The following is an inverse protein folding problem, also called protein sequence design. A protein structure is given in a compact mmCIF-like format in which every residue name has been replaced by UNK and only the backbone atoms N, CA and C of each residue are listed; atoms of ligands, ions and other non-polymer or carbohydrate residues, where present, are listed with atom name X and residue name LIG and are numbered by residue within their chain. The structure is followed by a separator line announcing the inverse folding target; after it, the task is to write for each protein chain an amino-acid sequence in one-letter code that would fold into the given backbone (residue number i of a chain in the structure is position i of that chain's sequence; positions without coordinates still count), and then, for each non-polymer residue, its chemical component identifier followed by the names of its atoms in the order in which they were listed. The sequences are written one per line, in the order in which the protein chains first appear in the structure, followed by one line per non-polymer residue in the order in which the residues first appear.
data_IF_410832954901
#
_entry.id   IF_410832954901
#
_cell.length_a   1.000
_cell.length_b   1.000
_cell.length_c   1.000
_cell.angle_alpha   90.00
_cell.angle_beta   90.00
_cell.angle_gamma   90.00
#
_symmetry.space_group_name_H-M   'P 1'
#
loop_
_entity.id
_entity.type
_entity.pdbx_description
1 polymer ?
#
# COMPACT_ATOMS: atom_id res chain seq x y z
N UNK A 1 28.23 28.68 14.74
CA UNK A 1 27.50 28.13 13.76
C UNK A 1 26.73 29.52 13.16
N UNK A 2 27.46 29.64 11.37
CA UNK A 2 26.73 31.26 10.93
C UNK A 2 25.14 30.93 10.17
N UNK A 3 24.49 31.34 10.51
CA UNK A 3 23.14 30.84 9.58
C UNK A 3 23.35 31.47 7.96
N UNK A 4 22.78 30.62 6.95
CA UNK A 4 22.61 31.24 5.97
C UNK A 4 21.31 31.08 5.38
N UNK A 5 20.82 31.82 4.99
CA UNK A 5 19.66 32.07 4.51
C UNK A 5 19.08 31.51 3.36
N UNK A 6 20.50 31.26 2.32
CA UNK A 6 20.00 30.40 1.26
C UNK A 6 19.54 29.05 0.97
N UNK A 7 19.81 28.57 2.35
CA UNK A 7 19.46 26.82 2.75
C UNK A 7 17.64 26.99 2.69
N UNK A 8 17.20 28.31 3.16
CA UNK A 8 15.41 28.07 3.41
C UNK A 8 15.32 28.81 2.14
N UNK A 9 15.72 29.22 1.31
CA UNK A 9 15.52 29.74 -0.27
C UNK A 9 14.68 28.46 -0.85
N UNK A 10 13.69 28.71 -1.53
CA UNK A 10 12.61 27.64 -1.92
C UNK A 10 13.08 27.33 -3.27
N UNK A 11 13.95 26.21 -3.20
CA UNK A 11 14.57 25.78 -4.91
C UNK A 11 13.68 24.76 -5.61
N UNK A 12 13.18 25.15 -6.40
CA UNK A 12 12.90 24.26 -7.21
C UNK A 12 13.60 23.07 -7.67
N UNK A 13 12.89 21.67 -7.15
CA UNK A 13 13.19 20.41 -7.13
C UNK A 13 13.29 20.00 -8.77
N UNK A 14 12.48 20.52 -9.33
CA UNK A 14 12.02 20.29 -10.96
C UNK A 14 12.28 20.95 -11.60
N UNK A 15 13.24 20.48 -12.54
CA UNK A 15 12.81 22.07 -14.00
C UNK A 15 11.78 21.63 -15.04
N UNK A 16 11.77 22.83 -15.60
CA UNK A 16 10.42 22.62 -16.57
C UNK A 16 10.53 21.74 -17.69
N UNK A 17 11.90 21.21 -17.76
CA UNK A 17 11.92 19.84 -18.92
C UNK A 17 11.25 18.45 -18.07
N UNK A 18 11.64 18.55 -16.55
CA UNK A 18 11.32 17.48 -16.18
C UNK A 18 9.83 17.35 -15.85
N UNK A 19 8.92 18.32 -15.56
CA UNK A 19 7.54 18.66 -15.45
C UNK A 19 6.94 18.16 -16.70
N UNK A 20 7.71 18.75 -17.32
CA UNK A 20 6.95 18.44 -19.17
C UNK A 20 7.12 17.13 -19.10
N UNK A 21 8.08 16.06 -18.87
CA UNK A 21 8.28 14.58 -19.15
C UNK A 21 7.15 14.04 -18.18
N UNK A 22 7.30 14.67 -17.07
CA UNK A 22 5.82 14.25 -16.14
C UNK A 22 4.47 14.00 -16.40
N UNK A 23 4.47 15.38 -16.74
CA UNK A 23 3.05 15.67 -18.05
C UNK A 23 3.18 14.40 -18.56
N UNK A 24 3.77 14.56 -19.66
CA UNK A 24 3.36 13.51 -20.53
C UNK A 24 3.52 12.06 -19.86
N UNK A 25 4.04 11.10 -19.24
CA UNK A 25 3.69 10.16 -18.50
C UNK A 25 2.53 10.03 -17.56
N UNK A 26 2.45 11.19 -17.29
CA UNK A 26 0.91 11.12 -16.53
C UNK A 26 -0.39 10.81 -17.38
N UNK A 27 0.13 11.36 -18.99
CA UNK A 27 -1.14 11.12 -19.72
C UNK A 27 -1.03 9.74 -20.62
N UNK A 28 0.50 8.90 -20.42
CA UNK A 28 0.42 7.82 -21.35
C UNK A 28 -0.08 7.10 -20.19
N UNK A 29 -0.24 7.02 -19.31
CA UNK A 29 0.00 5.83 -17.93
C UNK A 29 -0.75 6.97 -16.96
N UNK A 30 -2.53 6.54 -17.15
CA UNK A 30 -3.52 6.78 -16.07
C UNK A 30 -3.54 6.31 -15.57
N UNK A 31 -4.86 6.41 -14.35
CA UNK A 31 -5.21 6.03 -12.77
C UNK A 31 -5.59 4.71 -13.38
N UNK A 32 -6.91 4.88 -14.61
CA UNK A 32 -7.65 4.07 -14.88
C UNK A 32 -7.16 2.81 -15.64
N UNK A 33 -5.64 3.06 -16.69
CA UNK A 33 -5.48 2.14 -17.32
C UNK A 33 -4.83 1.04 -16.08
N UNK A 34 -4.20 1.71 -15.10
CA UNK A 34 -3.42 0.92 -14.20
C UNK A 34 -4.91 0.31 -13.55
N UNK A 35 -5.59 1.02 -13.06
CA UNK A 35 -6.70 -0.11 -12.58
C UNK A 35 -7.75 -1.26 -13.37
N UNK A 36 -7.31 -1.26 -14.46
CA UNK A 36 -8.16 -2.12 -15.51
C UNK A 36 -7.27 -3.32 -15.57
N UNK A 37 -5.65 -3.14 -15.49
CA UNK A 37 -4.71 -4.13 -14.84
C UNK A 37 -5.06 -5.21 -13.85
N UNK A 38 -5.96 -5.97 -14.03
CA UNK A 38 -6.05 -6.57 -12.94
C UNK A 38 -5.11 -7.34 -11.83
N UNK A 39 -4.01 -7.78 -13.12
CA UNK A 39 -2.78 -8.62 -12.48
C UNK A 39 -2.00 -7.44 -11.68
N UNK A 40 -1.76 -6.26 -12.48
CA UNK A 40 -0.47 -5.12 -11.63
C UNK A 40 -1.03 -4.56 -10.90
N UNK A 41 -2.79 -4.51 -10.81
CA UNK A 41 -3.39 -3.60 -9.22
C UNK A 41 -3.33 -4.40 -8.33
N UNK A 42 -3.32 -5.95 -8.35
CA UNK A 42 -3.87 -7.34 -7.76
C UNK A 42 -1.85 -7.04 -6.99
N UNK A 43 -0.78 -7.25 -7.42
CA UNK A 43 0.30 -7.43 -7.29
C UNK A 43 0.77 -6.06 -6.39
N UNK A 44 0.30 -4.79 -6.59
CA UNK A 44 0.17 -3.76 -5.85
C UNK A 44 -0.32 -3.41 -4.93
N UNK A 45 -1.47 -4.25 -4.56
CA UNK A 45 -2.17 -3.94 -3.43
C UNK A 45 -1.04 -4.52 -2.57
N UNK A 46 -0.66 -5.96 -2.95
CA UNK A 46 0.26 -7.13 -1.81
C UNK A 46 1.26 -5.80 -1.54
N UNK A 47 2.17 -5.27 -2.57
CA UNK A 47 3.30 -5.00 -2.28
C UNK A 47 3.27 -3.63 -1.08
N UNK A 48 1.78 -3.10 -1.70
CA UNK A 48 1.71 -2.41 -0.74
C UNK A 48 1.69 -2.20 0.45
N UNK A 49 0.34 -3.29 1.15
CA UNK A 49 0.21 -4.05 2.34
C UNK A 49 1.51 -4.01 3.34
N UNK A 50 1.81 -5.57 2.26
CA UNK A 50 3.45 -5.97 2.83
C UNK A 50 4.07 -5.01 3.51
N UNK A 51 5.00 -4.36 2.52
CA UNK A 51 6.08 -2.82 2.62
C UNK A 51 5.33 -2.09 3.66
N UNK A 52 4.30 -2.02 3.64
CA UNK A 52 3.77 -0.87 4.74
C UNK A 52 3.65 -1.48 6.43
N UNK A 53 3.00 -2.65 6.33
CA UNK A 53 2.96 -3.47 7.54
C UNK A 53 4.24 -4.14 8.16
N UNK A 54 5.43 -3.87 7.45
CA UNK A 54 6.74 -4.24 7.23
C UNK A 54 7.32 -3.47 8.19
N UNK A 55 7.21 -2.11 8.24
CA UNK A 55 7.45 -0.90 8.69
C UNK A 55 6.76 -0.30 10.14
N UNK A 56 6.11 -1.13 10.19
CA UNK A 56 5.39 -0.87 11.75
C UNK A 56 5.52 -2.07 12.18
N UNK A 57 6.61 -3.19 11.88
CA UNK A 57 6.97 -4.10 12.65
C UNK A 57 6.40 -5.49 12.45
N UNK A 58 5.28 -5.99 11.64
CA UNK A 58 4.51 -6.96 11.09
C UNK A 58 5.54 -8.19 10.78
N UNK A 59 5.02 -9.26 10.75
CA UNK A 59 6.23 -10.64 11.39
C UNK A 59 5.45 -11.20 10.25
N UNK A 60 4.46 -10.80 9.05
CA UNK A 60 4.04 -11.98 8.05
C UNK A 60 5.23 -11.59 6.91
N UNK A 61 5.64 -12.56 5.88
CA UNK A 61 6.34 -12.11 5.01
C UNK A 61 5.75 -12.15 3.57
N UNK A 62 6.49 -11.52 2.96
CA UNK A 62 5.31 -11.68 1.53
C UNK A 62 4.40 -12.57 0.87
N UNK A 63 4.86 -13.93 1.15
CA UNK A 63 4.14 -15.14 0.47
C UNK A 63 2.55 -15.41 1.51
N UNK A 64 3.25 -14.92 3.12
CA UNK A 64 2.31 -15.58 4.04
C UNK A 64 1.33 -14.22 3.47
N UNK A 65 1.32 -12.58 3.33
CA UNK A 65 0.77 -11.71 3.27
C UNK A 65 -0.13 -12.41 1.81
N UNK A 66 0.90 -12.43 0.97
CA UNK A 66 -0.32 -13.14 -0.21
C UNK A 66 -1.30 -14.22 0.16
N UNK A 67 -0.99 -14.87 0.56
CA UNK A 67 -1.67 -16.16 0.99
C UNK A 67 -3.02 -15.21 2.04
N UNK A 68 -2.97 -14.44 2.79
CA UNK A 68 -3.67 -13.88 3.31
C UNK A 68 -5.05 -13.05 2.91
N UNK A 69 -4.34 -12.21 2.02
CA UNK A 69 -5.02 -11.10 1.49
C UNK A 69 -5.68 -12.05 0.10
N UNK A 70 -5.11 -12.94 -0.77
CA UNK A 70 -6.13 -13.34 -2.08
C UNK A 70 -6.73 -15.42 -1.62
N UNK A 71 -6.53 -15.60 -0.48
CA UNK A 71 -7.10 -16.77 -0.09
C UNK A 71 -7.50 -16.63 1.47
N UNK A 72 -7.50 -15.84 2.10
CA UNK A 72 -7.94 -16.06 3.56
C UNK A 72 -7.24 -16.58 4.14
N UNK A 73 -5.66 -17.15 3.91
CA UNK A 73 -5.02 -18.01 4.74
C UNK A 73 -4.43 -17.19 6.06
N UNK A 74 -4.31 -17.71 6.97
CA UNK A 74 -3.08 -17.08 7.93
C UNK A 74 -1.96 -17.70 8.00
N UNK A 75 -0.64 -17.75 8.51
CA UNK A 75 0.08 -18.29 8.45
C UNK A 75 0.00 -18.43 10.45
N UNK A 76 0.76 -20.26 10.60
CA UNK A 76 0.80 -20.36 11.76
C UNK A 76 2.15 -19.91 12.62
N UNK A 77 1.65 -19.96 13.74
CA UNK A 77 2.03 -19.26 14.65
C UNK A 77 2.64 -17.88 14.76
N UNK A 78 2.30 -16.75 13.58
CA UNK A 78 1.79 -15.63 13.77
C UNK A 78 0.68 -14.96 14.58
N UNK A 79 1.18 -13.71 15.10
CA UNK A 79 0.30 -12.90 15.97
C UNK A 79 -1.36 -12.76 14.95
N UNK A 80 -2.14 -12.44 15.34
CA UNK A 80 -3.38 -12.39 15.08
C UNK A 80 -3.14 -11.25 15.05
N UNK A 81 -3.28 -10.17 15.83
CA UNK A 81 -2.95 -8.78 15.54
C UNK A 81 -2.11 -8.05 14.11
N UNK A 82 -1.53 -9.24 13.95
CA UNK A 82 -0.61 -9.21 12.60
C UNK A 82 -1.25 -9.21 11.35
N UNK A 83 -2.36 -10.13 11.36
CA UNK A 83 -3.11 -10.32 10.20
C UNK A 83 -4.31 -9.50 10.29
N UNK A 84 -4.34 -9.44 10.91
CA UNK A 84 -5.57 -7.95 11.24
C UNK A 84 -5.21 -7.22 10.49
N UNK A 85 -4.01 -5.99 11.48
CA UNK A 85 -3.36 -5.10 10.28
C UNK A 85 -3.12 -5.32 9.29
N UNK A 86 -2.27 -6.46 8.49
CA UNK A 86 -2.57 -6.76 7.15
C UNK A 86 -4.22 -6.42 6.05
N UNK A 87 -5.33 -7.04 6.93
CA UNK A 87 -6.52 -6.84 6.29
C UNK A 87 -7.27 -5.67 6.38
N UNK A 88 -6.74 -4.39 7.68
CA UNK A 88 -6.76 -2.69 7.26
C UNK A 88 -6.35 -2.66 6.84
N UNK A 89 -5.08 -2.65 6.37
CA UNK A 89 -4.19 -1.86 5.50
C UNK A 89 -4.80 -2.30 4.12
N UNK A 90 -5.30 -3.13 3.67
CA UNK A 90 -6.30 -3.88 2.08
C UNK A 90 -6.99 -2.87 1.85
N UNK A 91 -7.90 -2.94 2.69
CA UNK A 91 -9.35 -2.38 2.92
C UNK A 91 -9.15 -0.91 2.86
N UNK A 92 -8.15 -0.39 3.03
CA UNK A 92 -7.91 1.02 3.07
C UNK A 92 -7.49 1.27 1.86
N UNK A 93 -6.24 0.69 1.15
CA UNK A 93 -6.25 0.65 -0.33
C UNK A 93 -6.90 0.34 -1.51
N UNK A 94 -8.33 0.14 -0.94
CA UNK A 94 -9.53 0.13 -1.95
C UNK A 94 -10.71 0.79 -1.51
N UNK A 95 -10.21 1.55 -0.38
CA UNK A 95 -11.80 2.22 0.00
C UNK A 95 -12.22 3.35 -0.72
N UNK A 96 -13.19 3.22 -0.98
CA UNK A 96 -14.15 4.55 -1.99
C UNK A 96 -15.29 5.07 -1.08
N UNK A 97 -14.45 5.06 0.33
CA UNK A 97 -15.87 6.08 0.75
C UNK A 97 -17.46 5.82 1.38
N UNK A 98 -17.31 4.15 1.32
CA UNK A 98 -18.29 3.50 2.19
C UNK A 98 -18.61 3.33 3.35
N UNK A 99 -19.09 3.62 4.75
CA UNK A 99 -18.80 2.56 5.97
C UNK A 99 -18.25 1.39 6.12
N UNK A 100 -17.38 1.16 6.73
CA UNK A 100 -17.05 0.08 6.91
C UNK A 100 -17.31 -1.05 7.85
N UNK A 101 -17.70 -2.37 7.30
CA UNK A 101 -18.27 -2.95 8.12
C UNK A 101 -17.29 -3.44 9.33
N UNK A 102 -17.83 -4.35 10.83
CA UNK A 102 -17.45 -3.56 11.94
C UNK A 102 -16.44 -5.06 11.45
N UNK A 103 -15.71 -5.23 12.33
CA UNK A 103 -14.06 -5.85 12.66
C UNK A 103 -14.46 -7.29 13.02
N UNK A 104 -15.46 -7.53 13.39
CA UNK A 104 -16.61 -8.73 14.07
C UNK A 104 -16.55 -9.41 12.38
N UNK A 105 -17.30 -8.96 11.80
CA UNK A 105 -17.73 -9.55 10.53
C UNK A 105 -17.12 -10.30 9.60
N UNK A 106 -15.64 -9.92 9.55
CA UNK A 106 -14.52 -10.81 8.68
C UNK A 106 -13.94 -11.63 9.59
N UNK A 107 -14.76 -13.16 9.02
CA UNK A 107 -14.55 -14.14 9.58
C UNK A 107 -13.10 -14.89 8.91
N UNK A 108 -12.06 -15.11 9.11
CA UNK A 108 -10.52 -15.28 9.31
C UNK A 108 -10.53 -16.53 9.80
N UNK A 109 -10.11 -17.69 8.57
CA UNK A 109 -10.14 -19.04 9.06
C UNK A 109 -9.01 -19.49 9.52
N UNK A 110 -8.74 -19.59 10.81
CA UNK A 110 -7.50 -20.31 11.41
C UNK A 110 -7.07 -21.73 10.78
N UNK A 111 -5.74 -22.53 10.62
CA UNK A 111 -5.33 -23.13 10.74
C UNK A 111 -4.61 -23.27 12.24
N UNK A 112 -5.65 -24.82 12.63
CA UNK A 112 -5.08 -24.90 14.38
C UNK A 112 -3.68 -25.87 13.79
#
# INVERSE_FOLDING_TARGET
MEYNPAFAAQRAILSETDKRALHALSQAYTLNRFRADARNYEEMRVDFVYTSARIEGNTYDRIDTDNLLRIGITAGGKRYSDAVMLINLRDGFVWRGRARPRQSDKCVRRRG
#
